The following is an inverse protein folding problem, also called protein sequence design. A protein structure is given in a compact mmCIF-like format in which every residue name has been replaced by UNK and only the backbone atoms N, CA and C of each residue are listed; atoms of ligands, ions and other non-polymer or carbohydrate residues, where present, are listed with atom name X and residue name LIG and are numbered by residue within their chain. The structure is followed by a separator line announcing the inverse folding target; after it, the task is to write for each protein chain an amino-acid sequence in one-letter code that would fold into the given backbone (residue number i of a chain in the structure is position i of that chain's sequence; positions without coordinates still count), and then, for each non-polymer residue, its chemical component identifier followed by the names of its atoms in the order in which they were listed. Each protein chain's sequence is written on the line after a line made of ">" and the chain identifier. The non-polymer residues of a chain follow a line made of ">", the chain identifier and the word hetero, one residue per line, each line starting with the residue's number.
data_IF_348547983335
#
_entry.id   IF_348547983335
#
_cell.length_a   1.000
_cell.length_b   1.000
_cell.length_c   1.000
_cell.angle_alpha   90.00
_cell.angle_beta   90.00
_cell.angle_gamma   90.00
#
_symmetry.space_group_name_H-M   'P 1'
#
loop_
_entity.id
_entity.type
_entity.pdbx_description
1 polymer ?
#
# COMPACT_ATOMS: atom_id res chain seq x y z
N UNK A 1 3.03 -3.06 86.26
CA UNK A 1 2.88 -2.43 85.23
C UNK A 1 2.45 -2.76 84.18
N UNK A 2 2.04 -3.01 83.25
CA UNK A 2 1.87 -3.16 81.75
C UNK A 2 1.16 -2.27 81.13
N UNK A 3 1.37 -1.32 80.65
CA UNK A 3 0.82 -0.40 79.68
C UNK A 3 0.60 -0.65 78.85
N UNK A 4 -0.27 -1.18 77.56
CA UNK A 4 -0.07 -1.55 76.38
C UNK A 4 -0.63 -0.31 75.70
N UNK A 5 0.11 0.58 74.94
CA UNK A 5 0.06 1.16 74.32
C UNK A 5 -1.20 1.11 72.84
N UNK A 6 -2.36 2.24 72.56
CA UNK A 6 -3.39 1.85 71.85
C UNK A 6 -2.58 1.59 69.87
N UNK A 7 -3.44 0.91 69.03
CA UNK A 7 -2.62 1.11 67.52
C UNK A 7 -3.30 2.40 67.20
N UNK A 8 -2.72 2.75 66.56
CA UNK A 8 -2.86 4.44 65.39
C UNK A 8 -4.59 3.88 64.88
N UNK A 9 -4.83 4.23 64.36
CA UNK A 9 -6.34 4.51 63.42
C UNK A 9 -6.00 4.37 61.55
N UNK A 10 -6.89 3.65 60.97
CA UNK A 10 -6.54 3.01 59.75
C UNK A 10 -6.35 4.59 58.93
N UNK A 11 -5.51 4.75 57.77
CA UNK A 11 -5.15 6.19 57.23
C UNK A 11 -6.35 5.51 55.98
N UNK A 12 -6.74 6.93 55.58
CA UNK A 12 -8.45 6.87 54.78
C UNK A 12 -7.78 6.79 53.52
N UNK A 13 -8.87 6.18 52.49
CA UNK A 13 -8.36 5.31 51.40
C UNK A 13 -8.91 6.67 50.34
N UNK A 14 -8.01 6.48 49.40
CA UNK A 14 -7.86 7.44 48.63
C UNK A 14 -8.97 7.54 47.59
N UNK A 15 -9.84 8.50 47.39
CA UNK A 15 -11.47 8.41 47.16
C UNK A 15 -11.11 8.24 45.26
N UNK A 16 -11.60 7.55 44.47
CA UNK A 16 -11.23 7.02 42.60
C UNK A 16 -11.74 8.53 42.21
N UNK A 17 -11.08 9.24 41.12
CA UNK A 17 -11.35 10.20 40.51
C UNK A 17 -12.08 9.78 39.73
N UNK A 18 -13.31 10.62 39.17
CA UNK A 18 -14.36 10.52 38.35
C UNK A 18 -13.40 10.18 36.87
N UNK A 19 -13.23 8.94 36.21
CA UNK A 19 -12.69 8.60 35.05
C UNK A 19 -14.55 9.02 34.15
N UNK A 20 -13.62 10.27 33.68
CA UNK A 20 -14.85 10.66 32.35
C UNK A 20 -13.93 10.71 31.53
N UNK A 21 -14.22 9.23 30.79
CA UNK A 21 -13.48 8.75 29.73
C UNK A 21 -14.91 9.16 28.61
N UNK A 22 -14.64 10.57 27.89
CA UNK A 22 -15.55 10.88 26.84
C UNK A 22 -15.23 9.84 25.68
N UNK A 23 -16.15 8.86 25.12
CA UNK A 23 -16.10 8.02 24.39
C UNK A 23 -14.97 8.93 22.46
N UNK A 24 -14.26 8.64 22.20
CA UNK A 24 -14.15 9.14 20.81
C UNK A 24 -14.72 8.88 20.02
N UNK A 25 -15.71 9.43 19.19
CA UNK A 25 -16.45 9.61 18.63
C UNK A 25 -16.48 8.44 17.55
N UNK A 26 -16.74 7.46 17.56
CA UNK A 26 -16.85 5.93 16.55
C UNK A 26 -16.49 6.64 15.09
N UNK A 27 -15.92 6.52 14.38
CA UNK A 27 -15.80 6.23 12.87
C UNK A 27 -16.75 6.28 12.93
N UNK A 28 -17.93 6.76 11.78
CA UNK A 28 -18.69 7.29 10.99
C UNK A 28 -18.50 5.71 10.05
N UNK A 29 -19.38 4.58 9.79
CA UNK A 29 -19.11 3.65 8.59
C UNK A 29 -19.44 4.77 7.84
N UNK A 30 -18.68 4.45 6.69
CA UNK A 30 -18.10 4.36 5.06
C UNK A 30 -20.31 4.48 4.82
N UNK A 31 -20.68 4.93 4.26
CA UNK A 31 -22.07 4.48 3.93
C UNK A 31 -22.04 3.64 2.52
N UNK A 32 -22.66 2.90 2.49
CA UNK A 32 -22.79 2.01 1.23
C UNK A 32 -22.89 2.71 0.20
N UNK A 33 -22.18 2.57 -1.33
CA UNK A 33 -22.03 3.12 -2.18
C UNK A 33 -22.77 2.15 -3.55
N UNK A 34 -23.92 2.57 -4.39
CA UNK A 34 -24.32 2.11 -4.91
C UNK A 34 -23.72 2.45 -6.45
N UNK A 35 -22.70 1.65 -7.06
CA UNK A 35 -21.88 1.62 -7.84
C UNK A 35 -22.66 1.36 -8.86
N UNK A 36 -22.55 2.63 -10.07
CA UNK A 36 -22.09 2.74 -11.85
C UNK A 36 -21.63 3.31 -12.42
N UNK A 37 -21.71 2.72 -13.68
CA UNK A 37 -21.18 3.49 -15.09
C UNK A 37 -21.39 4.76 -15.11
N UNK A 38 -20.55 6.09 -14.94
CA UNK A 38 -20.49 7.58 -15.18
C UNK A 38 -21.33 7.79 -16.80
N UNK A 39 -22.69 8.27 -16.49
CA UNK A 39 -23.35 9.04 -17.66
C UNK A 39 -22.12 9.52 -19.16
N UNK A 40 -22.34 8.94 -19.94
CA UNK A 40 -21.63 9.24 -21.10
C UNK A 40 -22.05 10.75 -21.29
N UNK A 41 -21.41 11.73 -21.56
CA UNK A 41 -21.70 12.98 -22.12
C UNK A 41 -22.83 13.30 -23.70
N UNK A 42 -23.73 13.66 -23.45
CA UNK A 42 -25.10 13.79 -24.57
C UNK A 42 -24.82 14.03 -25.62
N UNK A 43 -23.27 14.63 -25.86
CA UNK A 43 -22.95 15.14 -26.98
C UNK A 43 -21.28 15.51 -27.27
N UNK A 44 -20.71 14.65 -27.84
CA UNK A 44 -19.16 15.09 -27.89
C UNK A 44 -19.38 16.38 -28.41
N UNK A 45 -18.84 17.53 -28.29
CA UNK A 45 -19.21 18.56 -29.71
C UNK A 45 -18.04 18.16 -30.31
N UNK A 46 -18.62 18.31 -31.72
CA UNK A 46 -17.12 18.30 -32.73
C UNK A 46 -16.35 19.11 -32.80
N UNK A 47 -16.22 19.88 -31.99
CA UNK A 47 -15.07 20.78 -31.93
C UNK A 47 -14.03 20.44 -30.96
N UNK A 48 -13.99 19.01 -29.82
CA UNK A 48 -13.25 18.73 -29.37
C UNK A 48 -12.96 19.25 -27.91
N UNK A 49 -14.54 19.88 -27.51
CA UNK A 49 -14.77 20.11 -25.82
C UNK A 49 -14.73 18.94 -25.47
N UNK A 50 -14.35 18.68 -23.94
CA UNK A 50 -15.04 18.02 -22.66
C UNK A 50 -15.53 18.66 -21.61
N UNK A 51 -16.33 17.94 -21.87
CA UNK A 51 -17.58 18.14 -20.38
C UNK A 51 -16.67 17.65 -18.88
N UNK A 52 -16.47 18.41 -18.15
CA UNK A 52 -16.24 17.84 -16.40
C UNK A 52 -17.60 17.41 -16.22
N UNK A 53 -17.15 15.85 -16.07
CA UNK A 53 -18.55 14.85 -15.33
C UNK A 53 -18.71 15.33 -14.08
N UNK A 54 -18.18 15.11 -13.22
CA UNK A 54 -17.97 15.26 -11.95
C UNK A 54 -16.89 15.82 -11.31
N UNK A 55 -15.81 16.10 -9.99
CA UNK A 55 -14.54 16.35 -9.73
C UNK A 55 -14.65 15.85 -8.44
N UNK A 56 -13.46 14.92 -8.21
CA UNK A 56 -13.11 14.47 -7.11
C UNK A 56 -11.69 15.42 -6.32
N UNK A 57 -12.18 15.80 -5.60
CA UNK A 57 -10.88 16.49 -4.28
C UNK A 57 -10.33 15.09 -3.83
N UNK A 58 -9.22 14.65 -4.57
CA UNK A 58 -8.31 13.50 -3.51
C UNK A 58 -7.55 14.32 -2.22
N UNK A 59 -7.92 15.65 -2.22
CA UNK A 59 -6.91 15.78 -0.71
C UNK A 59 -8.32 16.70 -0.32
N UNK A 60 -8.62 16.18 0.94
CA UNK A 60 -9.37 17.06 2.07
C UNK A 60 -8.96 16.84 3.00
N UNK A 61 -7.93 18.37 3.42
CA UNK A 61 -7.55 19.09 4.80
C UNK A 61 -7.90 18.16 5.76
N UNK A 62 -6.38 18.00 6.59
CA UNK A 62 -6.84 17.10 8.06
C UNK A 62 -6.48 18.44 8.58
N UNK A 63 -7.45 18.74 9.46
CA UNK A 63 -7.37 19.69 10.26
C UNK A 63 -6.22 19.20 11.25
N UNK A 64 -5.50 17.88 11.00
CA UNK A 64 -4.36 17.97 11.76
C UNK A 64 -3.14 18.18 11.83
N UNK A 65 -3.11 18.48 10.54
CA UNK A 65 -1.65 19.03 9.77
C UNK A 65 -0.81 20.34 10.30
N UNK A 66 -1.24 20.27 11.40
CA UNK A 66 -0.19 21.62 12.30
C UNK A 66 1.18 21.87 12.64
N UNK A 67 1.93 20.86 12.11
CA UNK A 67 3.25 20.75 12.26
C UNK A 67 3.96 21.00 11.37
N UNK A 68 5.18 21.62 10.47
CA UNK A 68 5.98 22.04 9.97
C UNK A 68 6.98 21.03 9.41
N UNK A 69 6.86 19.46 10.33
CA UNK A 69 7.25 18.69 9.55
C UNK A 69 6.49 17.39 9.04
N UNK A 70 4.89 17.71 9.27
CA UNK A 70 3.96 16.72 9.15
C UNK A 70 3.61 16.83 7.70
N UNK A 71 4.00 15.48 6.63
CA UNK A 71 3.49 15.30 5.26
C UNK A 71 2.71 15.15 5.15
N UNK A 72 1.30 15.70 6.01
CA UNK A 72 -0.14 14.74 5.99
C UNK A 72 -0.93 14.32 4.44
N UNK A 73 -0.28 15.12 3.24
CA UNK A 73 -0.87 15.15 2.00
C UNK A 73 0.44 15.08 1.60
N UNK A 74 1.04 13.91 1.22
CA UNK A 74 2.19 13.52 0.05
C UNK A 74 1.48 13.60 -1.06
N UNK A 75 2.88 13.67 -2.35
CA UNK A 75 2.19 13.90 -4.05
C UNK A 75 1.37 13.01 -4.20
N UNK A 76 0.45 12.54 -4.65
CA UNK A 76 0.20 11.65 -5.59
C UNK A 76 0.97 10.80 -6.45
N UNK A 77 1.31 9.44 -6.24
CA UNK A 77 2.06 8.69 -7.10
C UNK A 77 1.77 8.01 -8.02
N UNK A 78 0.57 7.36 -7.91
CA UNK A 78 -0.28 6.40 -8.52
C UNK A 78 -2.05 7.02 -8.40
N UNK A 79 -2.20 6.87 -9.62
CA UNK A 79 -3.74 7.22 -9.77
C UNK A 79 -4.30 6.05 -11.00
N UNK A 80 -5.70 5.53 -11.08
CA UNK A 80 -5.61 4.02 -11.66
C UNK A 80 -7.23 4.76 -11.62
N UNK A 81 -7.94 4.13 -13.16
CA UNK A 81 -8.76 4.26 -13.33
C UNK A 81 -9.23 2.77 -13.58
N UNK A 82 -10.67 1.82 -12.59
CA UNK A 82 -11.10 0.93 -13.40
C UNK A 82 -12.47 0.61 -13.61
N UNK A 83 -12.53 -0.44 -14.26
CA UNK A 83 -13.84 -0.68 -15.13
C UNK A 83 -14.49 0.10 -16.45
N UNK A 84 -15.25 0.89 -16.62
CA UNK A 84 -15.61 1.77 -17.52
C UNK A 84 -15.44 3.03 -16.90
N UNK A 85 -14.63 3.35 -15.94
CA UNK A 85 -14.82 4.57 -15.04
C UNK A 85 -15.30 4.48 -13.62
N UNK A 86 -16.10 3.04 -13.49
CA UNK A 86 -16.95 3.49 -12.21
C UNK A 86 -15.38 3.60 -10.17
N UNK A 87 -14.13 3.14 -10.93
CA UNK A 87 -14.21 3.24 -9.57
C UNK A 87 -12.54 4.17 -9.89
N UNK A 88 -11.81 5.13 -9.20
CA UNK A 88 -11.28 5.68 -9.35
C UNK A 88 -9.98 5.37 -7.67
N UNK A 89 -8.30 5.31 -7.65
CA UNK A 89 -7.75 5.13 -6.98
C UNK A 89 -7.11 5.67 -6.91
N UNK A 90 -6.32 6.41 -5.80
CA UNK A 90 -5.11 7.32 -5.77
C UNK A 90 -4.39 6.64 -4.71
N UNK A 91 -3.03 6.84 -4.68
CA UNK A 91 -1.87 6.91 -3.84
C UNK A 91 -1.34 7.42 -3.45
N UNK A 92 -0.90 7.78 -2.26
CA UNK A 92 -0.05 8.85 -1.67
C UNK A 92 0.93 8.59 -0.72
N UNK A 93 1.91 8.13 -0.88
CA UNK A 93 3.31 7.41 -0.50
C UNK A 93 3.41 8.04 0.73
N UNK A 94 3.94 9.41 0.20
CA UNK A 94 4.50 10.18 1.43
C UNK A 94 3.31 10.77 2.78
N UNK A 95 2.24 10.46 2.33
CA UNK A 95 1.10 10.57 3.62
C UNK A 95 1.69 9.98 5.10
N UNK A 96 2.11 11.08 6.06
CA UNK A 96 2.04 10.52 7.62
C UNK A 96 0.73 10.61 8.02
N UNK A 97 0.71 9.62 9.02
CA UNK A 97 -0.25 9.75 10.17
C UNK A 97 -0.54 10.39 11.38
N UNK A 98 -1.18 11.20 11.97
CA UNK A 98 -1.38 11.95 12.95
C UNK A 98 -0.79 10.78 14.41
N UNK A 99 0.11 11.81 15.01
CA UNK A 99 1.09 11.44 16.33
C UNK A 99 -0.46 10.83 17.07
N UNK A 100 -0.30 9.82 17.74
CA UNK A 100 -1.31 9.21 18.71
C UNK A 100 -0.51 9.21 20.08
N UNK A 101 -1.39 9.18 21.19
CA UNK A 101 -1.10 9.18 22.33
C UNK A 101 -0.27 7.59 22.82
N UNK A 102 -0.56 6.66 21.84
CA UNK A 102 -0.02 5.05 21.38
C UNK A 102 1.43 5.58 20.42
N UNK A 103 1.93 6.00 19.73
CA UNK A 103 2.60 6.64 19.24
C UNK A 103 4.06 6.08 20.10
N UNK A 104 4.85 4.91 19.77
CA UNK A 104 5.81 4.33 20.01
C UNK A 104 6.63 5.03 19.54
N UNK A 105 7.89 6.01 20.15
CA UNK A 105 9.48 6.67 19.44
C UNK A 105 8.42 8.30 18.65
N UNK A 106 9.85 8.75 18.28
CA UNK A 106 9.65 10.42 18.27
C UNK A 106 8.77 10.47 16.69
N UNK A 107 8.71 9.30 15.93
CA UNK A 107 8.74 9.14 14.91
C UNK A 107 7.70 8.46 14.40
N UNK A 108 7.04 7.78 14.82
CA UNK A 108 5.88 6.19 14.36
C UNK A 108 5.39 7.29 13.64
N UNK A 109 4.38 6.24 12.12
CA UNK A 109 3.53 7.54 11.37
C UNK A 109 4.38 7.90 10.18
N UNK A 110 5.44 8.20 9.95
CA UNK A 110 5.95 9.43 9.36
C UNK A 110 5.93 8.32 8.04
N UNK A 111 5.41 9.39 6.62
CA UNK A 111 5.11 8.44 5.06
C UNK A 111 4.98 6.71 4.92
N UNK A 112 4.09 6.44 5.90
CA UNK A 112 3.89 5.52 5.99
C UNK A 112 2.73 5.27 4.22
N UNK A 113 2.19 6.33 4.24
CA UNK A 113 1.69 6.03 2.91
C UNK A 113 -0.05 5.61 2.94
N UNK A 114 -0.98 5.89 2.15
CA UNK A 114 -2.18 5.43 1.99
C UNK A 114 -2.32 5.29 0.91
N UNK A 115 -3.85 4.53 -0.04
CA UNK A 115 -4.57 4.44 -0.62
C UNK A 115 -6.13 4.92 -0.44
N UNK A 116 -6.58 6.00 -1.47
CA UNK A 116 -7.94 6.27 -1.18
C UNK A 116 -8.50 5.63 -2.68
N UNK A 117 -9.57 5.31 -2.53
CA UNK A 117 -10.65 4.86 -3.14
C UNK A 117 -11.84 5.60 -3.53
N UNK A 118 -12.66 5.87 -4.45
CA UNK A 118 -13.63 6.25 -4.70
C UNK A 118 -14.95 5.93 -6.09
N UNK A 119 -15.78 5.84 -5.74
CA UNK A 119 -16.89 4.94 -6.47
C UNK A 119 -18.02 6.04 -7.44
N UNK A 120 -17.96 5.98 -8.32
CA UNK A 120 -19.06 6.74 -9.36
C UNK A 120 -20.89 6.11 -8.33
N UNK A 121 -20.88 7.25 -7.63
CA UNK A 121 -22.54 6.65 -7.00
C UNK A 121 -24.14 7.28 -7.93
N UNK A 122 -24.93 6.25 -7.83
CA UNK A 122 -25.82 6.42 -9.12
C UNK A 122 -27.07 7.00 -8.32
N UNK A 123 -27.13 7.18 -6.68
CA UNK A 123 -27.66 7.74 -6.46
C UNK A 123 -27.63 9.33 -6.16
N UNK A 124 -26.28 9.79 -5.61
CA UNK A 124 -25.23 11.12 -5.90
C UNK A 124 -25.18 11.36 -7.04
N UNK A 125 -25.05 10.76 -8.21
CA UNK A 125 -24.39 11.46 -9.53
C UNK A 125 -22.87 11.86 -9.74
N UNK A 126 -22.54 11.82 -8.53
CA UNK A 126 -21.05 12.14 -8.78
C UNK A 126 -20.46 10.96 -8.21
N UNK A 127 -19.12 11.25 -7.72
CA UNK A 127 -17.67 10.24 -7.22
C UNK A 127 -17.86 10.43 -5.58
N UNK A 128 -17.88 9.22 -4.76
CA UNK A 128 -18.04 9.26 -3.33
C UNK A 128 -16.79 8.22 -3.17
N UNK A 129 -15.97 8.34 -1.74
CA UNK A 129 -15.14 7.64 -1.29
C UNK A 129 -16.06 6.78 -0.79
N UNK A 130 -15.69 5.07 -1.06
CA UNK A 130 -15.95 3.96 -1.61
C UNK A 130 -15.97 3.22 -0.25
N UNK A 131 -14.35 3.47 0.33
CA UNK A 131 -14.01 2.77 1.67
C UNK A 131 -13.26 3.93 2.72
N UNK A 132 -12.94 3.51 3.65
CA UNK A 132 -11.83 4.28 4.70
C UNK A 132 -10.27 3.78 3.77
N UNK A 133 -9.33 4.93 3.88
CA UNK A 133 -8.41 4.46 3.27
C UNK A 133 -7.75 3.49 4.07
N UNK A 134 -6.81 3.12 3.12
CA UNK A 134 -6.02 1.89 2.72
C UNK A 134 -4.82 2.26 3.22
N UNK A 135 -4.24 1.46 4.44
CA UNK A 135 -3.09 2.01 5.43
C UNK A 135 -2.23 0.71 5.41
N UNK A 136 -1.04 0.71 5.52
CA UNK A 136 0.14 -0.51 5.61
C UNK A 136 -0.65 -0.95 7.00
N UNK A 137 -0.09 -2.96 7.13
CA UNK A 137 -0.44 -3.53 7.94
C UNK A 137 -0.16 -3.22 9.31
N UNK A 138 1.29 -2.58 9.65
CA UNK A 138 2.23 -2.35 10.61
C UNK A 138 1.52 -1.02 11.07
N UNK A 139 0.92 -0.79 12.11
CA UNK A 139 0.58 1.05 12.76
C UNK A 139 2.00 1.53 12.95
N UNK A 140 3.20 0.85 12.85
CA UNK A 140 4.15 1.84 13.68
C UNK A 140 5.18 1.80 12.22
N UNK A 141 4.91 1.27 11.53
CA UNK A 141 5.71 1.05 10.04
C UNK A 141 6.35 3.03 9.71
N UNK A 142 7.28 3.18 9.45
CA UNK A 142 8.04 4.40 9.25
C UNK A 142 8.84 4.12 7.85
N UNK A 143 8.41 5.00 6.52
CA UNK A 143 8.54 5.43 5.23
C UNK A 143 8.62 3.69 4.94
N UNK A 144 7.65 3.33 5.06
CA UNK A 144 6.49 2.24 4.17
C UNK A 144 6.09 2.55 2.61
N UNK A 145 5.81 4.13 2.41
CA UNK A 145 5.61 4.66 1.58
C UNK A 145 4.68 3.95 0.84
N UNK A 146 3.53 2.98 1.39
CA UNK A 146 2.34 2.48 1.20
C UNK A 146 1.47 3.21 -0.41
N UNK A 147 1.32 2.40 -1.67
CA UNK A 147 0.21 3.54 -2.45
C UNK A 147 1.70 3.91 -3.92
N UNK A 148 2.82 3.90 -3.36
CA UNK A 148 4.02 4.20 -4.09
C UNK A 148 3.34 3.49 -6.00
N UNK A 149 2.75 2.29 -6.03
CA UNK A 149 2.39 2.10 -6.92
C UNK A 149 0.69 1.45 -7.13
N UNK A 150 -0.12 1.76 -8.07
CA UNK A 150 -1.50 1.08 -7.28
C UNK A 150 -1.82 0.33 -8.79
N UNK A 151 -2.19 -0.90 -8.83
CA UNK A 151 -2.83 -1.27 -10.27
C UNK A 151 -4.13 -2.15 -9.70
N UNK A 152 -5.37 -1.99 -10.63
CA UNK A 152 -6.52 -2.36 -10.12
C UNK A 152 -6.92 -3.92 -11.33
N UNK A 153 -7.54 -4.45 -11.10
CA UNK A 153 -8.11 -5.67 -11.75
C UNK A 153 -8.94 -4.85 -12.68
N UNK A 154 -9.74 -5.63 -13.96
CA UNK A 154 -10.58 -4.53 -15.34
C UNK A 154 -12.06 -4.61 -14.62
N UNK A 155 -12.58 -4.74 -13.67
CA UNK A 155 -13.90 -4.75 -12.35
C UNK A 155 -13.37 -3.63 -11.64
N UNK A 156 -12.09 -2.95 -11.07
CA UNK A 156 -11.68 -2.61 -9.90
C UNK A 156 -11.94 -3.30 -8.51
N UNK A 157 -12.04 -4.30 -8.70
CA UNK A 157 -12.61 -5.17 -7.54
C UNK A 157 -11.30 -5.88 -6.65
N UNK A 158 -10.29 -6.14 -7.39
CA UNK A 158 -8.87 -6.43 -6.74
C UNK A 158 -8.16 -5.39 -6.91
N UNK A 159 -7.46 -5.06 -6.05
CA UNK A 159 -6.08 -4.27 -6.26
C UNK A 159 -4.61 -4.77 -5.46
N UNK A 160 -3.64 -4.45 -6.16
CA UNK A 160 -2.53 -4.63 -6.03
C UNK A 160 -1.71 -3.23 -5.51
N UNK A 161 -0.68 -3.48 -4.48
CA UNK A 161 -0.62 -1.56 -3.78
C UNK A 161 0.76 -2.06 -3.36
N UNK A 162 2.10 -1.45 -3.69
CA UNK A 162 3.06 -1.46 -3.85
C UNK A 162 3.72 -0.51 -3.06
N UNK A 163 4.64 -0.90 -2.30
CA UNK A 163 5.13 -0.01 -0.68
C UNK A 163 6.72 0.09 -1.14
N UNK A 164 6.91 1.05 -1.88
CA UNK A 164 8.81 1.03 -1.87
C UNK A 164 9.23 1.51 -0.24
N UNK A 165 10.80 1.03 -0.15
CA UNK A 165 11.16 1.89 0.91
C UNK A 165 12.00 3.32 0.60
N UNK A 166 11.55 3.97 2.03
CA UNK A 166 12.36 5.44 2.25
C UNK A 166 14.06 5.12 2.27
N UNK A 167 14.60 4.76 1.28
CA UNK A 167 16.38 4.35 1.99
C UNK A 167 16.96 5.55 2.59
N UNK A 168 16.60 6.33 2.58
CA UNK A 168 16.98 7.62 3.16
C UNK A 168 16.88 8.49 4.52
N UNK A 169 16.37 6.80 5.08
CA UNK A 169 15.63 6.94 7.02
C UNK A 169 16.82 6.32 7.84
N UNK A 170 17.91 7.11 7.33
CA UNK A 170 19.30 6.60 8.03
C UNK A 170 19.25 6.36 9.95
N UNK A 171 18.33 7.35 10.18
CA UNK A 171 17.73 7.87 11.47
C UNK A 171 16.61 6.71 12.09
N UNK A 172 15.89 5.82 10.89
CA UNK A 172 14.87 4.76 11.53
C UNK A 172 15.34 3.07 10.98
N UNK A 173 16.65 3.30 11.00
CA UNK A 173 17.68 2.29 10.78
C UNK A 173 18.01 1.83 12.28
N UNK A 174 17.80 0.97 13.07
CA UNK A 174 18.14 0.51 14.02
C UNK A 174 19.17 -0.98 13.42
N UNK A 175 19.90 -1.07 14.19
CA UNK A 175 20.36 -2.98 13.87
C UNK A 175 19.33 -3.63 14.08
N UNK A 176 18.25 -3.51 15.11
CA UNK A 176 17.56 -4.96 15.03
C UNK A 176 16.03 -4.52 14.34
N UNK A 177 15.86 -2.75 13.79
CA UNK A 177 14.74 -2.84 12.71
C UNK A 177 14.85 -3.32 11.67
N UNK A 178 16.00 -4.12 10.93
CA UNK A 178 16.37 -4.79 9.73
C UNK A 178 15.00 -5.71 9.27
N UNK A 179 13.46 -4.84 8.73
CA UNK A 179 12.92 -5.14 7.65
C UNK A 179 11.83 -4.35 6.55
N UNK A 180 12.37 -3.09 6.60
CA UNK A 180 11.95 -2.40 5.79
C UNK A 180 12.47 -3.28 4.13
N UNK A 181 11.27 -4.01 4.13
CA UNK A 181 11.55 -4.74 2.45
C UNK A 181 10.36 -3.82 1.58
N UNK A 182 10.41 -3.67 0.22
CA UNK A 182 9.73 -3.16 -0.38
C UNK A 182 8.51 -4.61 -0.47
N UNK A 183 6.99 -4.25 -0.60
CA UNK A 183 6.47 -5.13 -1.05
C UNK A 183 5.05 -4.99 -1.67
N UNK A 184 4.04 -5.94 -1.78
CA UNK A 184 2.99 -6.00 -2.57
C UNK A 184 1.78 -6.50 -1.36
N UNK A 185 1.28 -5.36 -1.34
CA UNK A 185 -0.29 -6.02 -0.37
C UNK A 185 -1.57 -6.29 -1.44
N UNK A 186 -1.98 -7.26 -1.27
CA UNK A 186 -3.47 -7.25 -2.80
C UNK A 186 -4.77 -7.11 -2.02
N UNK A 187 -5.54 -6.26 -2.25
CA UNK A 187 -6.74 -6.46 -1.44
C UNK A 187 -7.94 -6.88 -2.76
N UNK A 188 -8.86 -6.97 -1.45
CA UNK A 188 -10.60 -7.50 -2.33
C UNK A 188 -11.45 -7.08 -2.19
N UNK A 189 -12.39 -6.16 -2.72
CA UNK A 189 -13.33 -5.34 -2.19
C UNK A 189 -14.58 -6.80 -2.14
N UNK A 190 -15.00 -6.44 -0.23
CA UNK A 190 -16.26 -7.65 0.11
C UNK A 190 -17.11 -6.71 0.02
N UNK A 191 -18.52 -6.93 -0.63
CA UNK A 191 -19.31 -6.48 -0.76
C UNK A 191 -20.58 -7.37 -0.63
N UNK A 192 -21.09 -6.88 0.58
CA UNK A 192 -22.56 -8.12 0.92
C UNK A 192 -23.73 -7.50 0.44
N UNK A 193 -23.96 -5.93 0.06
CA UNK A 193 -24.85 -5.23 -0.52
C UNK A 193 -25.28 -4.65 0.41
N UNK A 194 -25.32 -4.74 1.75
CA UNK A 194 -24.92 -3.20 2.86
C UNK A 194 -23.68 -2.82 3.28
N UNK A 195 -22.46 -3.23 3.01
CA UNK A 195 -21.22 -2.63 3.58
C UNK A 195 -20.03 -3.17 2.17
N UNK A 196 -19.68 -2.02 2.06
CA UNK A 196 -18.13 -2.23 1.29
C UNK A 196 -17.07 -1.71 2.14
N UNK A 197 -16.13 -2.83 1.80
CA UNK A 197 -14.55 -2.59 2.53
C UNK A 197 -13.91 -3.84 1.72
N UNK A 198 -12.99 -3.58 2.15
CA UNK A 198 -11.55 -3.83 1.26
C UNK A 198 -10.58 -4.67 2.41
N UNK A 199 -10.43 -6.09 1.73
CA UNK A 199 -9.60 -6.96 3.15
C UNK A 199 -8.67 -7.70 2.13
N UNK A 200 -7.07 -7.83 2.44
CA UNK A 200 -6.15 -8.46 2.01
C UNK A 200 -6.10 -9.88 1.25
N UNK A 201 -6.07 -10.28 0.40
CA UNK A 201 -6.00 -10.71 -0.27
C UNK A 201 -4.86 -11.78 -0.59
N UNK A 202 -4.61 -12.74 0.44
CA UNK A 202 -3.68 -13.92 0.76
C UNK A 202 -2.65 -12.70 1.55
N UNK A 203 -1.53 -13.40 1.61
CA UNK A 203 -0.16 -12.29 2.36
C UNK A 203 0.31 -11.71 1.39
N UNK A 204 1.42 -11.25 2.61
CA UNK A 204 1.74 -9.69 1.40
C UNK A 204 3.07 -10.33 0.71
N UNK A 205 2.81 -10.00 -0.56
CA UNK A 205 4.44 -10.68 -1.56
C UNK A 205 5.56 -9.84 -1.35
N UNK A 206 6.26 -10.58 -1.02
CA UNK A 206 7.84 -9.93 -0.82
C UNK A 206 8.51 -11.06 -2.12
N UNK A 207 9.19 -10.23 -2.99
CA UNK A 207 10.41 -10.36 -3.54
C UNK A 207 11.26 -10.95 -3.09
N UNK A 208 12.54 -11.36 -3.14
CA UNK A 208 13.62 -12.20 -2.66
C UNK A 208 14.80 -10.75 -2.44
N UNK A 209 14.30 -10.04 -2.15
CA UNK A 209 15.56 -8.86 -1.91
C UNK A 209 16.21 -9.73 -0.61
N UNK A 210 17.32 -9.27 -0.50
CA UNK A 210 18.54 -8.83 0.50
C UNK A 210 18.43 -7.41 1.16
N UNK A 211 18.09 -7.78 2.36
CA UNK A 211 17.85 -6.48 3.37
C UNK A 211 18.71 -5.23 2.82
N UNK A 212 18.46 -4.14 2.73
CA UNK A 212 19.24 -3.03 2.51
C UNK A 212 20.57 -2.98 3.66
N UNK A 213 21.40 -3.34 2.68
CA UNK A 213 22.33 -2.44 3.47
C UNK A 213 22.55 -1.61 3.89
N UNK A 214 23.23 -0.38 4.83
CA UNK A 214 23.29 0.90 5.32
C UNK A 214 24.00 1.29 3.41
N UNK A 215 24.37 0.99 2.74
CA UNK A 215 25.16 1.88 1.60
C UNK A 215 24.57 1.12 0.02
N UNK A 216 23.28 0.55 0.14
CA UNK A 216 22.54 -0.20 -1.03
C UNK A 216 21.38 1.19 -1.53
N UNK A 217 21.66 1.54 -2.45
CA UNK A 217 20.47 2.48 -3.09
C UNK A 217 19.30 1.93 -2.56
N UNK A 218 17.67 2.51 -3.75
CA UNK A 218 16.47 2.19 -2.93
C UNK A 218 16.15 0.95 -3.49
N UNK A 219 15.72 -0.14 -3.34
CA UNK A 219 15.19 -1.17 -3.23
C UNK A 219 13.62 -1.54 -3.85
N UNK A 220 13.44 -1.71 -4.48
CA UNK A 220 12.04 -1.64 -5.00
C UNK A 220 11.27 -2.59 -5.87
N UNK A 221 10.06 -2.82 -5.83
CA UNK A 221 8.93 -3.11 -6.75
C UNK A 221 8.95 -1.99 -7.82
N UNK A 222 9.31 -2.25 -8.75
CA UNK A 222 9.59 -1.44 -9.77
C UNK A 222 8.65 -0.95 -10.89
N UNK A 223 8.03 -2.50 -10.78
CA UNK A 223 6.37 -2.35 -11.65
C UNK A 223 5.65 -3.65 -11.18
N UNK A 224 4.11 -3.41 -10.96
CA UNK A 224 3.47 -4.21 -10.94
C UNK A 224 2.43 -4.10 -12.19
N UNK A 225 1.86 -5.34 -12.52
CA UNK A 225 0.92 -5.65 -13.57
C UNK A 225 -0.21 -6.51 -12.76
N UNK A 226 -1.11 -6.74 -12.90
CA UNK A 226 -2.20 -7.25 -12.46
C UNK A 226 -3.24 -7.91 -13.90
N UNK A 227 -3.72 -9.05 -14.46
CA UNK A 227 -4.22 -9.33 -15.17
C UNK A 227 -5.97 -9.15 -14.88
N UNK A 228 -7.00 -9.18 -15.75
CA UNK A 228 -8.11 -8.78 -15.72
C UNK A 228 -8.87 -9.49 -15.05
N UNK A 229 -9.19 -10.47 -14.30
CA UNK A 229 -9.42 -11.10 -13.26
C UNK A 229 -8.61 -10.83 -12.09
N UNK A 230 -7.85 -10.09 -11.63
CA UNK A 230 -7.04 -9.88 -10.46
C UNK A 230 -6.39 -11.55 -9.76
N UNK A 231 -6.37 -12.51 -10.86
CA UNK A 231 -5.49 -13.90 -10.44
C UNK A 231 -4.34 -13.99 -9.74
N UNK A 232 -4.30 -13.34 -11.70
CA UNK A 232 -2.63 -13.19 -11.76
C UNK A 232 -1.51 -11.60 -11.94
N UNK A 233 -0.55 -11.62 -10.85
CA UNK A 233 0.35 -10.26 -10.96
C UNK A 233 1.48 -11.05 -11.25
N UNK A 234 2.33 -10.02 -12.18
CA UNK A 234 3.55 -9.42 -12.66
C UNK A 234 4.58 -8.72 -11.67
N UNK A 235 5.52 -8.31 -10.81
CA UNK A 235 6.48 -8.01 -10.26
C UNK A 235 7.74 -7.68 -11.00
N UNK A 236 7.87 -6.11 -11.12
CA UNK A 236 9.43 -6.17 -11.91
C UNK A 236 9.95 -5.90 -10.61
N UNK A 237 11.14 -6.65 -10.54
CA UNK A 237 12.09 -6.45 -9.23
C UNK A 237 13.06 -5.97 -9.49
N UNK A 238 13.84 -4.84 -8.27
CA UNK A 238 14.79 -4.51 -9.06
C UNK A 238 15.93 -4.43 -8.05
N UNK A 239 16.95 -5.01 -7.69
CA UNK A 239 17.72 -5.28 -6.69
C UNK A 239 18.60 -3.63 -6.09
N UNK A 240 18.46 -2.91 -6.97
CA UNK A 240 19.27 -1.57 -6.85
C UNK A 240 18.12 0.03 -7.54
N UNK A 241 17.22 0.17 -7.32
CA UNK A 241 16.49 1.40 -8.00
C UNK A 241 17.04 2.29 -9.23
N UNK A 242 18.77 2.62 -8.16
CA UNK A 242 19.17 3.63 -8.85
C UNK A 242 19.87 3.39 -10.27
N UNK A 243 20.14 2.50 -10.60
CA UNK A 243 20.87 1.93 -12.09
C UNK A 243 19.68 1.15 -12.74
N UNK A 244 20.18 1.61 -13.98
CA UNK A 244 19.48 0.58 -14.88
C UNK A 244 19.60 -0.87 -14.99
N UNK A 245 18.48 -1.41 -15.45
CA UNK A 245 18.93 -2.46 -15.70
C UNK A 245 19.48 -3.75 -16.72
N UNK A 246 20.43 -4.47 -16.17
CA UNK A 246 21.28 -4.64 -17.55
C UNK A 246 23.21 -4.08 -17.53
N UNK A 247 23.60 -3.51 -16.44
CA UNK A 247 24.35 -2.87 -15.96
C UNK A 247 24.97 -3.90 -14.77
N UNK A 248 26.28 -3.91 -15.01
CA UNK A 248 26.61 -5.27 -14.13
C UNK A 248 26.32 -4.44 -12.43
N UNK A 249 25.83 -5.73 -11.73
CA UNK A 249 25.30 -5.34 -10.49
C UNK A 249 24.32 -5.64 -10.09
N UNK A 250 23.37 -4.89 -11.47
CA UNK A 250 21.88 -5.19 -11.32
C UNK A 250 21.45 -6.17 -11.52
N UNK A 251 20.52 -6.39 -10.74
CA UNK A 251 19.79 -7.78 -10.77
C UNK A 251 18.04 -6.77 -11.25
N UNK A 252 17.68 -7.90 -12.43
CA UNK A 252 16.11 -7.10 -12.80
C UNK A 252 15.77 -7.96 -12.99
N UNK A 253 14.41 -8.59 -12.43
CA UNK A 253 13.99 -9.67 -12.87
C UNK A 253 12.42 -10.10 -12.85
N UNK A 254 11.52 -10.17 -13.06
CA UNK A 254 9.98 -10.41 -13.40
C UNK A 254 9.54 -11.61 -12.69
N UNK A 255 8.91 -11.42 -11.43
CA UNK A 255 8.28 -12.68 -11.01
C UNK A 255 6.80 -12.72 -11.31
N UNK A 256 6.49 -13.50 -11.79
CA UNK A 256 4.97 -13.76 -11.78
C UNK A 256 4.27 -14.33 -10.92
N UNK A 257 3.27 -14.04 -10.14
CA UNK A 257 2.57 -14.99 -9.04
C UNK A 257 1.09 -14.88 -9.32
N UNK A 258 0.33 -16.48 -9.00
CA UNK A 258 -1.00 -16.85 -9.16
C UNK A 258 -1.73 -16.80 -7.78
N UNK A 259 -3.10 -16.27 -7.57
CA UNK A 259 -3.30 -16.91 -6.53
C UNK A 259 -4.09 -17.95 -5.92
N UNK A 260 -4.30 -18.63 -5.65
CA UNK A 260 -4.84 -19.99 -5.11
C UNK A 260 -5.30 -19.86 -4.13
N UNK A 261 -6.83 -20.41 -3.83
CA UNK A 261 -8.04 -20.13 -2.64
C UNK A 261 -8.31 -21.86 -1.90
N UNK A 262 -7.03 -22.69 -2.68
CA UNK A 262 -7.22 -24.08 -2.75
C UNK A 262 -5.38 -24.18 -2.00
N UNK A 263 -5.11 -23.86 -0.47
CA UNK A 263 -3.87 -24.59 0.00
C UNK A 263 -4.09 -26.07 0.28
N UNK A 264 -3.77 -26.77 -0.79
CA UNK A 264 -2.74 -27.82 -0.40
C UNK A 264 -1.44 -27.75 -0.03
N UNK A 265 -1.12 -28.07 1.19
CA UNK A 265 0.13 -28.04 1.79
C UNK A 265 1.32 -29.32 1.03
N UNK A 266 0.63 -29.77 0.51
CA UNK A 266 1.92 -30.78 -0.50
C UNK A 266 1.79 -30.64 -1.87
N UNK A 267 1.02 -29.55 -2.67
CA UNK A 267 0.93 -29.80 -4.29
C UNK A 267 2.64 -28.95 -4.23
N UNK A 268 4.52 -29.14 -4.18
CA UNK A 268 5.35 -29.21 -4.68
C UNK A 268 4.43 -29.30 -6.35
N UNK A 269 4.13 -29.20 -6.79
CA UNK A 269 4.33 -29.16 -8.47
C UNK A 269 5.14 -28.33 -8.92
N UNK A 270 6.40 -29.28 -9.62
CA UNK A 270 7.38 -28.82 -9.69
C UNK A 270 7.94 -27.38 -10.62
N UNK A 271 5.89 -26.81 -11.15
CA UNK A 271 6.24 -25.48 -11.31
C UNK A 271 6.09 -24.35 -10.25
N UNK A 272 5.80 -24.47 -9.38
CA UNK A 272 4.78 -23.02 -8.27
C UNK A 272 6.20 -23.28 -7.14
N UNK A 273 6.02 -22.24 -6.86
CA UNK A 273 6.87 -21.85 -5.76
C UNK A 273 6.55 -21.06 -4.18
N UNK A 274 6.06 -21.77 -3.36
CA UNK A 274 5.21 -20.69 -2.01
C UNK A 274 6.01 -19.94 -1.76
N UNK A 275 5.66 -18.20 -1.74
CA UNK A 275 6.39 -17.82 -0.74
C UNK A 275 6.17 -17.55 0.15
N UNK A 276 5.29 -18.27 0.77
CA UNK A 276 5.02 -18.61 2.12
C UNK A 276 3.77 -19.57 3.07
N UNK A 277 3.64 -20.33 3.90
CA UNK A 277 3.45 -21.48 4.14
C UNK A 277 1.22 -21.32 4.60
N UNK A 278 0.99 -20.08 3.74
CA UNK A 278 -0.65 -20.25 4.28
C UNK A 278 -1.30 -20.97 3.50
N UNK A 279 -1.90 -21.40 4.09
CA UNK A 279 -3.58 -22.44 3.04
C UNK A 279 -4.41 -21.43 1.96
N UNK A 280 -3.90 -20.25 2.01
CA UNK A 280 -4.31 -19.47 1.10
C UNK A 280 -3.67 -18.52 0.61
N UNK A 281 -3.17 -18.32 -1.00
CA UNK A 281 -2.37 -17.29 -1.23
C UNK A 281 -1.54 -16.96 -2.16
N UNK A 282 -0.82 -15.76 -2.48
CA UNK A 282 0.25 -15.76 -3.50
C UNK A 282 1.18 -17.05 -4.21
N UNK A 283 1.60 -16.95 -4.78
CA UNK A 283 2.21 -18.66 -5.75
C UNK A 283 3.23 -18.08 -6.69
N UNK A 284 4.78 -18.43 -6.92
CA UNK A 284 5.22 -17.80 -7.36
C UNK A 284 5.29 -18.88 -8.61
N UNK A 285 5.12 -18.49 -9.90
CA UNK A 285 5.17 -19.08 -11.16
C UNK A 285 6.46 -19.79 -11.56
N UNK A 286 6.90 -20.31 -11.88
CA UNK A 286 8.21 -20.92 -12.36
C UNK A 286 9.32 -20.34 -11.37
N UNK A 287 10.10 -19.99 -12.51
CA UNK A 287 11.53 -19.33 -12.34
C UNK A 287 11.36 -17.75 -12.56
N UNK A 288 12.38 -16.80 -11.45
CA UNK A 288 12.15 -15.74 -11.98
C UNK A 288 12.73 -15.69 -13.38
N UNK A 289 12.50 -14.77 -14.36
CA UNK A 289 12.76 -13.99 -15.70
C UNK A 289 13.71 -12.98 -15.52
N UNK A 290 15.18 -13.54 -15.61
CA UNK A 290 16.03 -12.83 -15.49
C UNK A 290 16.15 -11.47 -16.77
N UNK A 291 16.58 -9.84 -16.66
CA UNK A 291 16.88 -9.33 -17.54
C UNK A 291 17.99 -9.55 -18.53
N UNK A 292 18.14 -9.81 -19.76
CA UNK A 292 19.45 -9.57 -20.69
C UNK A 292 19.94 -8.75 -20.36
N UNK A 293 21.52 -9.03 -19.75
CA UNK A 293 22.63 -8.39 -19.41
C UNK A 293 23.41 -8.08 -21.18
N UNK A 294 23.68 -6.77 -21.15
CA UNK A 294 23.87 -6.18 -22.03
C UNK A 294 25.48 -6.64 -22.95
N UNK A 295 25.91 -7.24 -23.68
CA UNK A 295 27.10 -7.51 -24.40
C UNK A 295 27.71 -6.53 -23.93
N UNK A 296 29.15 -7.05 -24.01
CA UNK A 296 30.14 -6.11 -22.97
C UNK A 296 30.08 -4.94 -24.66
N UNK A 297 30.44 -5.87 -25.32
CA UNK A 297 30.44 -4.41 -26.61
C UNK A 297 29.78 -3.17 -26.99
N UNK A 298 28.49 -2.96 -25.97
CA UNK A 298 27.98 -2.14 -25.80
C UNK A 298 27.79 -1.38 -25.09
N UNK A 299 28.71 -1.58 -23.89
CA UNK A 299 29.14 -0.73 -22.27
C UNK A 299 29.91 0.41 -22.98
N UNK A 300 31.16 0.45 -23.79
CA UNK A 300 31.49 2.27 -24.21
C UNK A 300 30.82 2.66 -25.47
N UNK A 301 30.29 3.63 -25.12
CA UNK A 301 29.52 4.62 -25.73
C UNK A 301 30.07 4.81 -27.40
N UNK A 302 30.79 3.62 -27.88
CA UNK A 302 31.28 4.11 -29.08
C UNK A 302 30.09 3.18 -30.33
N UNK A 303 29.26 4.22 -30.79
CA UNK A 303 28.23 3.86 -31.62
C UNK A 303 28.09 2.16 -32.50
N UNK A 304 27.71 1.73 -32.02
CA UNK A 304 27.16 0.68 -32.80
C UNK A 304 26.04 1.18 -33.10
N UNK A 305 25.45 0.71 -34.72
CA UNK A 305 23.91 1.26 -35.28
C UNK A 305 23.22 0.40 -34.37
N UNK A 306 22.00 0.50 -34.57
CA UNK A 306 21.06 -0.20 -34.02
C UNK A 306 20.02 -1.00 -35.24
N UNK A 307 19.88 -2.49 -34.59
CA UNK A 307 19.23 -3.36 -35.51
C UNK A 307 17.86 -2.79 -35.65
N UNK A 308 17.57 -2.23 -36.58
CA UNK A 308 16.00 -2.63 -36.97
C UNK A 308 15.17 -3.59 -36.15
N UNK A 309 14.19 -3.39 -35.74
CA UNK A 309 13.20 -4.60 -35.78
C UNK A 309 12.14 -4.34 -36.86
#
# INVERSE_FOLDING_TARGET
>A
VSFTSPLPPPTPQPTPLPTTFSPTPKPMPVPYVNICTPPLPSSIEGDGSFTVLDHVELMQDSDDCNSMMDYCNGAISALVIAGSGEIVIAGFPAHSRPRTSESVGEKAGWRVGLVRIFAYSCEYNSYRKLSPDLSPLNPEAVGDLFGTSVVASRDGRVLAIGAKVDNHLDWARTEEDATLMPYVAVHRLVDDGVSQKWEQRGETITGQWQAPGKDSGEKGVAGIALNEDGSLIALFDKDDASKSCGNEGTNCRINVFQYSESGNEDEEDGSLRKTTNATRGWLMLGNSIPFPTWPEQWRSGTGGSWPLL
#
